data_IF_576168039444
#
_entry.id   IF_576168039444
#
_cell.length_a   1.000
_cell.length_b   1.000
_cell.length_c   1.000
_cell.angle_alpha   90.00
_cell.angle_beta   90.00
_cell.angle_gamma   90.00
#
_symmetry.space_group_name_H-M   'P 1'
#
loop_
_entity.id
_entity.type
_entity.pdbx_description
1 polymer ?
#
# COMPACT_ATOMS: atom_id res chain seq x y z
N UNK A 1 28.31 17.09 0.60
CA UNK A 1 29.35 16.69 -0.42
C UNK A 1 29.35 14.78 0.05
N UNK A 2 28.95 14.19 -0.93
CA UNK A 2 29.01 13.06 -1.28
C UNK A 2 30.97 12.29 -1.35
N UNK A 3 31.59 11.98 -0.58
CA UNK A 3 33.10 11.75 -0.80
C UNK A 3 33.49 11.35 -2.23
N UNK A 4 34.45 11.21 -2.79
CA UNK A 4 35.09 11.22 -4.51
C UNK A 4 35.03 9.89 -4.52
N UNK A 5 35.04 8.87 -3.41
CA UNK A 5 35.14 7.76 -3.36
C UNK A 5 33.62 7.21 -4.13
N UNK A 6 32.76 7.42 -3.43
CA UNK A 6 31.32 7.23 -3.53
C UNK A 6 31.00 7.62 -4.85
N UNK A 7 31.10 8.87 -5.14
CA UNK A 7 30.59 9.54 -6.71
C UNK A 7 31.42 8.40 -7.66
N UNK A 8 32.98 8.11 -7.65
CA UNK A 8 33.65 6.53 -8.50
C UNK A 8 32.78 5.50 -8.46
N UNK A 9 32.67 5.19 -7.33
CA UNK A 9 31.93 4.02 -6.90
C UNK A 9 30.41 3.82 -7.93
N UNK A 10 29.58 4.93 -7.69
CA UNK A 10 28.59 4.66 -8.22
C UNK A 10 28.41 4.92 -10.04
N UNK A 11 29.49 5.71 -10.20
CA UNK A 11 30.07 5.50 -11.82
C UNK A 11 30.39 4.14 -12.43
N UNK A 12 31.07 3.35 -11.75
CA UNK A 12 31.47 2.34 -12.00
C UNK A 12 30.13 1.29 -11.84
N UNK A 13 29.50 1.42 -11.00
CA UNK A 13 28.21 0.53 -10.75
C UNK A 13 27.01 0.59 -11.51
N UNK A 14 26.79 2.00 -12.16
CA UNK A 14 25.97 2.23 -13.47
C UNK A 14 26.61 1.46 -14.49
N UNK A 15 27.74 1.17 -14.64
CA UNK A 15 28.12 1.17 -15.85
C UNK A 15 27.95 -0.76 -16.15
N UNK A 16 27.74 -1.31 -15.07
CA UNK A 16 27.27 -2.91 -14.94
C UNK A 16 25.59 -2.73 -15.43
N UNK A 17 25.09 -2.55 -16.27
CA UNK A 17 23.74 -2.07 -16.64
C UNK A 17 22.55 -2.58 -15.52
N UNK A 18 21.35 -2.76 -15.98
CA UNK A 18 20.18 -2.75 -15.27
C UNK A 18 19.95 -1.94 -13.94
N UNK A 19 19.53 -0.64 -14.13
CA UNK A 19 19.59 0.15 -12.86
C UNK A 19 18.27 0.94 -12.99
N UNK A 20 17.76 1.10 -11.70
CA UNK A 20 16.50 1.57 -11.69
C UNK A 20 17.33 3.36 -10.88
N UNK A 21 15.95 4.46 -10.85
CA UNK A 21 16.20 5.69 -10.29
C UNK A 21 15.26 5.78 -9.47
N UNK A 22 15.61 6.13 -8.29
CA UNK A 22 14.47 6.92 -7.51
C UNK A 22 14.95 8.02 -7.02
N UNK A 23 13.35 9.16 -7.67
CA UNK A 23 14.22 10.84 -6.85
C UNK A 23 12.58 11.13 -6.24
N UNK A 24 13.12 12.20 -5.69
CA UNK A 24 11.91 12.56 -4.29
C UNK A 24 12.22 14.10 -3.80
N UNK A 25 11.34 14.96 -3.47
CA UNK A 25 11.68 16.24 -3.12
C UNK A 25 12.41 15.83 -1.57
N UNK A 26 13.09 16.70 -1.35
CA UNK A 26 14.13 17.41 0.03
C UNK A 26 13.38 18.77 0.31
N UNK A 27 12.63 18.63 1.58
CA UNK A 27 12.61 19.93 2.22
C UNK A 27 13.14 20.01 3.61
N UNK A 28 14.06 21.13 3.59
CA UNK A 28 14.59 21.42 5.07
C UNK A 28 14.11 22.61 5.65
N UNK A 29 13.26 22.78 6.94
CA UNK A 29 13.12 23.63 7.59
C UNK A 29 14.15 23.75 8.62
N UNK A 30 14.70 25.55 8.01
CA UNK A 30 16.26 25.90 9.13
C UNK A 30 14.76 27.05 10.08
N UNK A 31 15.58 26.44 11.24
CA UNK A 31 15.20 27.31 12.04
C UNK A 31 13.76 27.27 13.22
N UNK A 32 13.14 25.94 12.42
CA UNK A 32 11.73 25.44 13.16
C UNK A 32 11.02 25.59 14.53
N UNK A 33 12.56 25.72 15.59
CA UNK A 33 12.30 25.90 17.05
C UNK A 33 12.30 27.29 17.15
N UNK A 34 12.76 28.34 17.09
CA UNK A 34 13.42 29.53 16.90
C UNK A 34 12.39 30.52 16.16
N UNK A 35 11.27 31.10 16.93
CA UNK A 35 10.30 31.99 16.58
C UNK A 35 10.92 33.17 17.03
N UNK A 36 11.24 34.22 16.44
CA UNK A 36 11.74 35.50 16.96
C UNK A 36 11.36 36.58 16.11
N UNK A 37 10.77 37.66 16.53
CA UNK A 37 10.42 39.06 16.12
C UNK A 37 11.07 39.44 14.71
N UNK A 38 11.12 39.08 13.36
CA UNK A 38 11.45 39.48 12.82
C UNK A 38 12.37 38.46 11.55
N UNK A 39 12.48 37.06 11.97
CA UNK A 39 13.15 35.85 11.50
C UNK A 39 11.91 35.10 11.09
N UNK A 40 11.64 35.19 9.79
CA UNK A 40 11.10 33.96 9.52
C UNK A 40 11.82 32.67 8.96
N UNK A 41 10.85 31.44 9.16
CA UNK A 41 11.56 30.57 8.78
C UNK A 41 11.90 30.11 7.38
N UNK A 42 12.50 29.57 6.97
CA UNK A 42 13.13 29.72 5.12
C UNK A 42 13.45 27.89 5.19
N UNK A 43 12.46 27.68 4.54
CA UNK A 43 12.57 26.48 3.99
C UNK A 43 12.70 26.65 2.56
N UNK A 44 14.25 25.60 2.64
CA UNK A 44 14.99 25.21 1.38
C UNK A 44 14.62 23.82 0.66
N UNK A 45 14.02 23.83 -0.64
CA UNK A 45 13.58 23.06 -1.16
C UNK A 45 15.09 22.19 -2.22
N UNK A 46 14.65 21.20 -2.50
CA UNK A 46 15.89 20.19 -3.65
C UNK A 46 14.87 19.26 -3.45
N UNK A 47 15.66 18.51 -4.57
CA UNK A 47 15.87 17.16 -4.76
C UNK A 47 17.16 16.37 -4.40
N UNK A 48 16.30 14.88 -3.91
CA UNK A 48 17.56 13.99 -3.98
C UNK A 48 17.20 12.42 -4.96
N UNK A 49 17.99 11.86 -5.43
CA UNK A 49 17.80 10.86 -6.42
C UNK A 49 19.00 9.52 -5.65
N UNK A 50 18.47 8.80 -6.17
CA UNK A 50 19.06 7.31 -5.65
C UNK A 50 18.70 6.06 -6.35
N UNK A 51 20.25 5.74 -7.12
CA UNK A 51 20.19 4.39 -8.08
C UNK A 51 20.20 3.03 -7.56
N UNK A 52 19.19 2.26 -7.77
CA UNK A 52 18.97 0.84 -7.17
C UNK A 52 19.52 -0.20 -8.16
N UNK A 53 20.00 -1.45 -7.82
CA UNK A 53 20.27 -2.30 -8.92
C UNK A 53 19.07 -3.07 -9.27
N UNK A 54 18.61 -3.22 -10.40
CA UNK A 54 17.81 -4.43 -10.40
C UNK A 54 17.95 -5.63 -10.70
N UNK A 55 17.23 -6.16 -9.55
CA UNK A 55 17.38 -7.79 -9.34
C UNK A 55 16.30 -8.56 -11.01
N UNK A 56 17.20 -9.63 -11.51
CA UNK A 56 17.36 -10.37 -12.15
C UNK A 56 16.53 -9.98 -13.64
N UNK A 57 16.88 -8.65 -14.09
CA UNK A 57 16.63 -7.71 -14.84
C UNK A 57 17.34 -8.21 -15.65
N UNK A 58 16.95 -8.90 -17.19
CA UNK A 58 17.10 -9.21 -18.47
C UNK A 58 16.98 -8.30 -19.28
N UNK A 59 18.34 -8.08 -20.29
CA UNK A 59 17.56 -6.88 -21.71
C UNK A 59 16.58 -7.42 -22.07
N UNK A 60 15.82 -8.35 -22.72
CA UNK A 60 14.67 -8.42 -22.77
C UNK A 60 13.55 -8.60 -22.41
N UNK A 61 13.66 -8.09 -21.00
CA UNK A 61 12.91 -7.53 -20.35
C UNK A 61 12.54 -5.54 -19.91
N UNK A 62 14.36 -5.17 -20.39
CA UNK A 62 14.03 -3.96 -20.67
C UNK A 62 13.77 -3.25 -21.90
N UNK A 63 13.55 -3.89 -23.12
CA UNK A 63 13.84 -3.71 -24.32
C UNK A 63 12.71 -2.84 -24.61
N UNK A 64 12.98 -1.60 -24.84
CA UNK A 64 11.85 -0.09 -25.08
C UNK A 64 11.32 -0.51 -26.57
N UNK A 65 11.96 -1.05 -27.10
CA UNK A 65 11.05 -0.95 -28.84
C UNK A 65 10.27 -2.39 -28.46
N UNK A 66 10.70 -3.38 -27.94
CA UNK A 66 9.61 -4.70 -27.56
C UNK A 66 8.54 -3.94 -26.23
N UNK A 67 8.35 -3.22 -25.57
CA UNK A 67 7.74 -2.76 -24.92
C UNK A 67 6.57 -2.04 -25.57
N UNK A 68 7.49 -1.09 -26.23
CA UNK A 68 6.51 -0.12 -27.25
C UNK A 68 5.39 -0.58 -28.70
N UNK A 69 6.22 -1.51 -28.98
CA UNK A 69 5.57 -2.72 -29.97
C UNK A 69 4.34 -3.90 -29.16
N UNK A 70 4.57 -3.88 -28.10
CA UNK A 70 3.58 -4.99 -26.84
C UNK A 70 1.91 -3.42 -26.80
N UNK A 71 2.85 -2.12 -26.22
CA UNK A 71 2.06 -1.36 -26.01
C UNK A 71 1.06 -0.47 -27.08
N UNK A 72 2.16 -0.55 -28.52
CA UNK A 72 0.95 -0.40 -29.61
C UNK A 72 -0.47 -1.45 -30.16
N UNK A 73 0.16 -2.53 -29.82
CA UNK A 73 -0.97 -3.73 -30.13
C UNK A 73 -1.88 -4.28 -29.03
N UNK A 74 -1.66 -3.47 -27.55
CA UNK A 74 -2.64 -3.67 -26.44
C UNK A 74 -4.06 -3.41 -26.93
N UNK A 75 -5.10 -4.01 -26.52
CA UNK A 75 -6.35 -3.72 -26.79
C UNK A 75 -6.79 -2.54 -26.01
N UNK A 76 -8.06 -1.67 -25.97
CA UNK A 76 -8.45 -0.86 -24.60
C UNK A 76 -8.73 -1.69 -23.38
N UNK A 77 -8.25 -0.67 -22.25
CA UNK A 77 -8.69 -1.16 -20.83
C UNK A 77 -10.47 -1.25 -20.69
N UNK A 78 -10.72 -2.44 -20.62
CA UNK A 78 -11.87 -2.83 -20.16
C UNK A 78 -11.80 -3.25 -18.88
N UNK A 79 -13.45 -3.32 -18.09
CA UNK A 79 -13.64 -3.43 -16.73
C UNK A 79 -13.07 -4.41 -16.09
N UNK A 80 -12.74 -5.84 -17.22
CA UNK A 80 -12.68 -6.97 -16.86
C UNK A 80 -10.88 -6.93 -15.94
N UNK A 81 -10.25 -5.34 -17.00
CA UNK A 81 -8.59 -5.77 -16.44
C UNK A 81 -8.95 -5.51 -14.57
N UNK A 82 -9.58 -4.70 -14.38
CA UNK A 82 -9.80 -3.96 -12.96
C UNK A 82 -10.48 -4.48 -11.91
N UNK A 83 -11.50 -5.13 -12.28
CA UNK A 83 -12.96 -5.58 -11.69
C UNK A 83 -12.00 -7.11 -11.31
N UNK A 84 -12.51 -7.71 -10.27
CA UNK A 84 -11.60 -8.88 -9.83
C UNK A 84 -12.49 -10.04 -10.71
N UNK A 85 -12.29 -10.68 -11.31
CA UNK A 85 -12.76 -12.45 -12.08
C UNK A 85 -13.37 -13.22 -10.59
N UNK A 86 -14.29 -14.30 -10.80
CA UNK A 86 -14.50 -14.65 -9.75
C UNK A 86 -13.41 -16.09 -8.91
N UNK A 87 -12.16 -16.06 -9.66
CA UNK A 87 -10.91 -16.80 -9.32
C UNK A 87 -10.07 -15.40 -8.61
N UNK A 88 -9.71 -14.42 -8.67
CA UNK A 88 -9.08 -13.40 -8.25
C UNK A 88 -10.41 -13.19 -6.68
N UNK A 89 -11.79 -13.27 -6.96
CA UNK A 89 -11.92 -12.72 -5.85
C UNK A 89 -12.25 -13.83 -4.35
N UNK A 90 -12.23 -15.45 -5.29
CA UNK A 90 -12.29 -16.47 -4.22
C UNK A 90 -10.64 -16.08 -3.84
N UNK A 91 -9.46 -15.44 -4.37
CA UNK A 91 -7.75 -15.73 -3.68
C UNK A 91 -8.19 -14.02 -3.29
N UNK A 92 -8.80 -13.34 -3.00
CA UNK A 92 -8.50 -12.40 -2.53
C UNK A 92 -9.36 -12.58 -1.18
N UNK A 93 -10.80 -12.97 -1.23
CA UNK A 93 -11.07 -13.57 0.09
C UNK A 93 -10.20 -14.21 0.94
N UNK A 94 -9.66 -15.20 0.22
CA UNK A 94 -8.43 -16.33 1.28
C UNK A 94 -7.34 -15.24 1.78
N UNK A 95 -6.85 -14.67 0.78
CA UNK A 95 -5.74 -13.48 1.81
C UNK A 95 -6.41 -12.96 2.83
N UNK A 96 -7.70 -12.42 2.67
CA UNK A 96 -8.03 -11.97 4.15
C UNK A 96 -8.25 -12.52 5.01
N UNK A 97 -9.04 -13.80 4.94
CA UNK A 97 -9.30 -14.38 6.04
C UNK A 97 -7.63 -14.55 6.80
N UNK A 98 -6.40 -14.93 5.89
CA UNK A 98 -5.14 -14.67 6.47
C UNK A 98 -4.95 -13.35 7.06
N UNK A 99 -5.20 -12.49 6.35
CA UNK A 99 -4.86 -11.52 7.09
C UNK A 99 -5.56 -11.15 8.98
N UNK A 100 -7.28 -11.62 8.41
CA UNK A 100 -7.46 -11.53 10.09
C UNK A 100 -6.88 -12.56 10.99
N UNK A 101 -6.61 -13.90 10.21
CA UNK A 101 -6.06 -14.81 11.25
C UNK A 101 -4.54 -14.39 11.78
N UNK A 102 -3.91 -13.55 10.83
CA UNK A 102 -2.10 -12.78 11.44
C UNK A 102 -3.10 -11.54 12.53
N UNK A 103 -4.01 -11.11 12.16
CA UNK A 103 -4.23 -10.05 13.34
C UNK A 103 -4.38 -10.57 14.42
N UNK A 104 -5.10 -11.79 14.69
CA UNK A 104 -5.75 -12.80 15.48
C UNK A 104 -4.13 -13.16 15.76
N UNK A 105 -3.28 -13.44 15.65
CA UNK A 105 -1.75 -13.99 16.03
C UNK A 105 -1.31 -13.19 16.56
N UNK A 106 -0.73 -11.96 15.94
CA UNK A 106 -0.29 -10.51 16.43
C UNK A 106 -0.96 -10.30 17.91
N UNK A 107 -2.24 -10.04 18.21
CA UNK A 107 -3.03 -9.77 18.83
C UNK A 107 -3.66 -10.29 20.28
N UNK A 108 -3.38 -11.80 19.60
CA UNK A 108 -4.13 -12.75 20.78
C UNK A 108 -3.08 -13.28 21.86
N UNK A 109 -2.17 -12.22 21.75
CA UNK A 109 -0.85 -13.25 23.03
C UNK A 109 -0.31 -14.01 22.80
N UNK A 110 0.40 -14.53 23.65
CA UNK A 110 1.89 -15.76 23.74
C UNK A 110 1.07 -17.01 23.25
N UNK A 111 0.14 -17.30 23.97
CA UNK A 111 -0.85 -18.75 23.47
C UNK A 111 -0.52 -18.97 21.47
N UNK A 112 -0.94 -17.94 21.08
CA UNK A 112 -1.54 -18.20 19.70
C UNK A 112 0.47 -18.41 18.70
N UNK A 113 1.09 -17.74 19.79
CA UNK A 113 2.36 -18.22 19.24
C UNK A 113 2.89 -19.43 18.34
N UNK A 114 2.42 -20.67 18.30
CA UNK A 114 2.29 -21.77 18.07
C UNK A 114 1.51 -22.14 16.45
N UNK A 115 0.98 -20.93 16.17
CA UNK A 115 0.53 -21.21 14.50
C UNK A 115 1.10 -20.16 13.67
N UNK A 116 1.93 -19.45 14.11
CA UNK A 116 3.16 -18.76 13.08
C UNK A 116 3.35 -19.51 11.98
N UNK A 117 3.79 -20.96 11.92
CA UNK A 117 4.40 -21.70 11.66
C UNK A 117 3.02 -22.52 10.26
N UNK A 118 2.15 -22.22 10.83
CA UNK A 118 0.85 -23.08 10.45
C UNK A 118 0.42 -21.96 9.27
N UNK A 119 0.32 -19.99 9.96
CA UNK A 119 -0.08 -19.30 8.91
C UNK A 119 0.95 -19.45 7.86
N UNK A 120 2.64 -19.82 7.97
CA UNK A 120 3.48 -19.78 7.25
C UNK A 120 3.31 -20.28 5.64
N UNK A 121 3.20 -21.81 6.24
CA UNK A 121 3.19 -22.79 5.11
C UNK A 121 1.62 -22.78 4.33
N UNK A 122 0.54 -22.24 5.18
CA UNK A 122 -0.57 -22.05 4.40
C UNK A 122 -0.74 -20.99 4.00
N UNK A 123 0.08 -19.69 3.71
CA UNK A 123 -0.15 -18.63 3.21
C UNK A 123 -0.54 -18.63 1.44
N UNK A 124 -1.49 -18.08 1.29
CA UNK A 124 -2.15 -17.88 -0.20
C UNK A 124 -0.93 -17.20 -1.05
N UNK A 125 0.09 -18.09 -1.76
CA UNK A 125 1.10 -17.53 -2.68
C UNK A 125 -0.08 -16.96 -4.29
N UNK A 126 0.21 -15.94 -4.38
CA UNK A 126 -0.03 -15.49 -5.71
C UNK A 126 0.93 -14.87 -6.75
N UNK A 127 1.46 -15.91 -7.68
CA UNK A 127 2.41 -15.13 -8.38
C UNK A 127 2.98 -14.21 -9.07
N UNK A 128 3.84 -13.51 -9.43
CA UNK A 128 5.28 -13.98 -8.45
C UNK A 128 5.24 -13.56 -7.40
N UNK A 129 6.30 -14.10 -6.71
CA UNK A 129 6.95 -14.34 -5.52
C UNK A 129 8.62 -13.83 -5.99
N UNK A 130 9.38 -12.33 -5.14
CA UNK A 130 10.01 -12.13 -4.99
C UNK A 130 10.83 -12.74 -4.49
N UNK A 131 11.99 -13.39 -5.11
CA UNK A 131 12.95 -14.63 -4.15
C UNK A 131 13.70 -12.62 -3.37
N UNK A 132 14.05 -13.98 -2.10
CA UNK A 132 14.64 -12.99 -0.59
C UNK A 132 16.18 -12.62 -1.83
N UNK A 133 16.73 -11.28 -1.48
CA UNK A 133 18.16 -10.75 -1.85
C UNK A 133 17.96 -8.88 -1.50
N UNK A 134 19.38 -9.07 -1.48
CA UNK A 134 19.40 -7.59 -1.06
C UNK A 134 19.93 -6.50 -2.20
N UNK A 135 18.70 -5.58 -2.17
CA UNK A 135 19.16 -4.79 -3.26
C UNK A 135 20.06 -3.56 -2.88
N UNK A 136 21.07 -3.61 -4.49
CA UNK A 136 22.16 -2.71 -3.73
C UNK A 136 22.14 -1.43 -3.97
N UNK A 137 21.57 0.09 -3.33
CA UNK A 137 20.92 1.39 -3.72
C UNK A 137 22.78 2.27 -3.35
N UNK A 138 22.46 2.95 -4.30
CA UNK A 138 23.76 4.04 -4.47
C UNK A 138 22.45 5.52 -4.32
N UNK A 139 23.04 6.53 -3.52
CA UNK A 139 22.14 7.50 -2.97
C UNK A 139 23.63 8.79 -4.02
N UNK A 140 22.40 9.40 -4.93
CA UNK A 140 23.19 10.85 -5.74
C UNK A 140 23.45 12.11 -4.60
N UNK A 141 24.09 12.79 -5.04
CA UNK A 141 23.87 14.10 -4.44
C UNK A 141 22.72 14.54 -4.61
N UNK A 142 22.33 15.44 -3.44
CA UNK A 142 21.37 16.60 -3.41
C UNK A 142 21.49 17.63 -4.35
N UNK A 143 20.41 17.62 -5.18
CA UNK A 143 20.17 19.01 -5.95
C UNK A 143 19.50 19.99 -5.72
N UNK A 144 19.89 21.44 -5.63
CA UNK A 144 19.58 22.33 -5.92
C UNK A 144 18.37 22.53 -6.83
N UNK A 145 17.62 21.72 -7.26
CA UNK A 145 16.44 21.97 -8.31
C UNK A 145 15.06 21.37 -7.72
N UNK A 146 14.08 22.19 -8.08
CA UNK A 146 12.51 21.98 -7.55
C UNK A 146 11.78 21.23 -8.46
N UNK A 147 12.08 19.64 -7.72
CA UNK A 147 11.53 18.78 -9.09
C UNK A 147 9.54 19.00 -9.43
N UNK A 148 9.23 19.78 -8.46
CA UNK A 148 7.85 20.62 -8.52
C UNK A 148 7.15 20.64 -9.95
N UNK A 149 8.11 20.83 -11.11
CA UNK A 149 7.51 21.13 -12.01
C UNK A 149 8.32 20.31 -13.21
N UNK A 150 8.10 20.30 -14.70
CA UNK A 150 8.01 19.61 -15.54
C UNK A 150 9.79 19.95 -16.19
N UNK A 151 9.83 21.17 -15.98
CA UNK A 151 11.07 21.96 -16.29
C UNK A 151 12.21 20.94 -15.41
N UNK A 152 11.36 21.62 -13.82
CA UNK A 152 12.51 20.53 -13.13
C UNK A 152 12.46 19.06 -13.00
N UNK A 153 11.82 18.79 -13.35
CA UNK A 153 12.21 17.09 -13.43
C UNK A 153 13.18 17.13 -14.60
N UNK A 154 13.12 17.72 -15.74
CA UNK A 154 13.62 17.65 -16.78
C UNK A 154 15.00 17.86 -16.34
N UNK A 155 15.26 18.92 -15.70
CA UNK A 155 16.53 19.85 -15.15
C UNK A 155 17.23 18.39 -14.11
N UNK A 156 16.33 17.88 -13.18
CA UNK A 156 17.05 16.66 -12.23
C UNK A 156 17.26 15.33 -13.43
N UNK A 157 16.79 15.18 -13.99
CA UNK A 157 17.24 14.07 -15.45
C UNK A 157 18.58 14.59 -16.22
N UNK A 158 18.46 15.48 -16.44
CA UNK A 158 20.00 16.23 -17.20
C UNK A 158 21.29 16.04 -15.71
N UNK A 159 20.86 16.84 -14.54
CA UNK A 159 21.57 16.32 -13.62
C UNK A 159 21.98 15.37 -13.12
N UNK A 160 21.07 14.51 -13.24
CA UNK A 160 21.45 12.44 -12.91
C UNK A 160 22.12 12.10 -14.02
N UNK A 161 22.16 12.56 -15.22
CA UNK A 161 22.86 11.81 -16.45
C UNK A 161 24.47 12.74 -16.28
N UNK A 162 24.21 13.81 -16.00
CA UNK A 162 25.93 14.49 -15.54
C UNK A 162 26.74 13.82 -14.79
N UNK A 163 25.96 13.81 -13.43
CA UNK A 163 26.86 13.24 -12.53
C UNK A 163 26.87 12.16 -12.64
N UNK A 164 26.34 10.71 -13.07
CA UNK A 164 26.44 9.57 -13.59
C UNK A 164 27.37 9.23 -15.03
N UNK A 165 27.56 10.30 -15.47
CA UNK A 165 28.77 10.32 -17.26
C UNK A 165 28.06 9.30 -17.76
N UNK A 166 26.99 9.42 -18.14
CA UNK A 166 25.66 8.29 -18.88
C UNK A 166 26.26 9.28 -20.45
N UNK A 167 26.71 8.52 -21.45
CA UNK A 167 26.33 8.33 -22.87
C UNK A 167 24.97 8.40 -23.41
N UNK A 168 24.46 9.46 -22.94
CA UNK A 168 23.07 9.50 -24.12
C UNK A 168 23.01 9.17 -25.11
N UNK A 169 24.24 8.90 -26.17
CA UNK A 169 24.29 8.95 -27.53
C UNK A 169 24.62 7.14 -27.43
N UNK A 170 24.75 6.24 -26.66
CA UNK A 170 25.19 5.09 -26.58
C UNK A 170 24.46 4.40 -26.96
N UNK A 171 24.29 3.54 -27.63
CA UNK A 171 22.87 2.20 -28.31
C UNK A 171 22.24 1.83 -26.63
N UNK A 172 22.85 1.47 -25.80
CA UNK A 172 23.03 0.85 -24.75
C UNK A 172 21.91 1.44 -24.01
N UNK A 173 21.51 3.27 -24.14
CA UNK A 173 20.90 3.84 -22.86
C UNK A 173 19.62 3.99 -24.17
N UNK A 174 19.77 4.36 -25.48
CA UNK A 174 18.51 4.20 -25.98
C UNK A 174 17.54 3.07 -26.45
N UNK A 175 18.07 1.93 -26.01
CA UNK A 175 17.50 0.58 -26.29
C UNK A 175 16.63 0.10 -25.24
N UNK A 176 17.09 0.59 -23.91
CA UNK A 176 16.88 -0.35 -22.93
C UNK A 176 16.05 0.97 -21.67
N UNK A 177 14.92 0.78 -21.50
CA UNK A 177 13.86 0.87 -20.20
C UNK A 177 15.06 1.60 -19.53
N UNK A 178 14.28 2.46 -18.26
CA UNK A 178 15.33 2.78 -17.21
C UNK A 178 14.36 3.25 -16.32
N UNK A 179 14.09 2.38 -15.32
CA UNK A 179 12.58 2.53 -14.47
C UNK A 179 13.10 3.84 -13.61
N UNK A 180 12.02 4.15 -13.66
CA UNK A 180 11.86 5.56 -12.45
C UNK A 180 10.76 5.39 -11.38
N UNK A 181 11.03 5.40 -10.23
CA UNK A 181 10.14 5.79 -9.10
C UNK A 181 10.18 7.01 -8.17
N UNK A 182 9.07 7.47 -7.13
CA UNK A 182 9.35 8.20 -6.88
C UNK A 182 7.27 8.57 -6.02
N UNK A 183 7.45 9.99 -5.60
CA UNK A 183 6.19 10.35 -5.55
C UNK A 183 5.11 10.70 -6.83
N UNK A 184 4.23 10.42 -6.84
CA UNK A 184 3.40 10.75 -7.97
C UNK A 184 2.78 11.96 -8.40
N UNK A 185 3.53 13.07 -7.71
CA UNK A 185 3.46 13.98 -8.83
C UNK A 185 4.65 14.33 -9.21
N UNK A 186 5.85 13.96 -9.25
CA UNK A 186 7.15 13.89 -9.87
C UNK A 186 6.95 12.52 -11.19
N UNK A 187 6.32 11.37 -10.84
CA UNK A 187 6.09 10.96 -12.06
C UNK A 187 4.84 11.33 -13.48
N UNK A 188 3.95 12.31 -12.77
CA UNK A 188 3.51 12.63 -13.79
C UNK A 188 4.05 14.19 -14.38
N UNK A 189 5.09 14.61 -13.93
CA UNK A 189 6.02 15.41 -14.24
C UNK A 189 6.80 14.52 -15.37
N UNK A 190 7.17 13.96 -15.25
CA UNK A 190 7.82 12.75 -15.94
C UNK A 190 7.28 12.69 -17.63
N UNK A 191 5.57 12.39 -17.16
CA UNK A 191 4.99 12.51 -18.01
C UNK A 191 4.60 13.72 -19.36
N UNK A 192 4.80 14.46 -18.26
CA UNK A 192 5.05 16.25 -18.96
C UNK A 192 6.20 16.28 -19.74
N UNK A 193 7.27 15.91 -19.09
CA UNK A 193 8.00 15.84 -19.44
C UNK A 193 8.59 15.40 -20.99
N UNK A 194 8.07 13.86 -21.34
CA UNK A 194 8.05 12.58 -22.02
C UNK A 194 7.03 13.65 -23.11
N UNK A 195 6.11 13.93 -22.83
CA UNK A 195 5.06 15.06 -23.83
C UNK A 195 5.22 15.91 -24.38
N UNK A 196 6.17 17.23 -23.63
CA UNK A 196 6.53 17.90 -24.34
C UNK A 196 7.53 17.92 -25.43
N UNK A 197 8.09 16.90 -25.36
CA UNK A 197 9.48 16.16 -26.33
C UNK A 197 9.00 15.45 -27.33
N UNK A 198 7.67 14.79 -27.32
CA UNK A 198 7.33 13.87 -28.19
C UNK A 198 7.44 13.99 -29.76
N UNK A 199 8.01 15.42 -30.33
CA UNK A 199 8.45 15.65 -31.57
C UNK A 199 10.30 15.83 -31.96
N UNK A 200 10.43 14.97 -30.51
CA UNK A 200 12.30 15.01 -30.97
C UNK A 200 12.40 13.36 -31.21
N UNK A 201 13.37 13.35 -32.07
CA UNK A 201 13.37 11.81 -33.24
C UNK A 201 14.03 11.33 -32.17
N UNK A 202 15.26 11.52 -31.65
CA UNK A 202 16.22 11.22 -31.06
C UNK A 202 15.42 10.75 -29.17
N UNK A 203 15.42 9.31 -29.17
CA UNK A 203 14.81 8.94 -28.07
C UNK A 203 15.64 9.57 -26.76
N UNK A 204 16.60 9.82 -26.94
CA UNK A 204 17.45 10.37 -25.42
C UNK A 204 17.27 12.06 -25.55
N UNK A 205 16.48 12.74 -26.16
CA UNK A 205 15.90 13.68 -26.13
C UNK A 205 14.86 14.49 -25.44
N UNK A 206 14.13 12.66 -25.97
CA UNK A 206 12.63 12.91 -25.58
C UNK A 206 12.30 12.26 -24.29
N UNK A 207 13.25 11.47 -23.39
CA UNK A 207 13.32 11.02 -22.34
C UNK A 207 12.13 9.55 -22.35
N UNK A 208 12.00 9.50 -23.85
CA UNK A 208 10.82 7.73 -24.12
C UNK A 208 11.43 6.65 -23.63
N UNK A 209 12.51 6.42 -22.88
CA UNK A 209 13.11 5.39 -22.34
C UNK A 209 12.72 5.31 -20.86
N UNK A 210 12.21 6.36 -20.25
CA UNK A 210 12.23 6.61 -18.78
C UNK A 210 10.82 5.72 -18.80
N UNK A 211 10.69 4.93 -17.47
CA UNK A 211 9.22 4.29 -17.19
C UNK A 211 8.90 4.40 -16.03
N UNK A 212 8.17 5.12 -15.96
CA UNK A 212 7.50 5.83 -14.35
C UNK A 212 7.00 4.45 -13.42
N UNK A 213 7.31 3.88 -12.56
CA UNK A 213 6.29 2.79 -11.47
C UNK A 213 6.27 3.64 -10.07
N UNK A 214 5.06 3.50 -10.08
CA UNK A 214 4.34 4.38 -8.89
C UNK A 214 5.04 3.59 -7.38
N UNK A 215 5.22 4.64 -6.86
CA UNK A 215 5.94 4.44 -5.21
C UNK A 215 4.73 3.95 -4.58
N UNK A 216 5.23 2.36 -4.26
CA UNK A 216 4.45 1.58 -3.09
C UNK A 216 4.07 2.29 -1.93
N UNK A 217 4.88 3.23 -1.55
CA UNK A 217 4.90 3.79 0.15
C UNK A 217 3.92 5.01 -0.43
N UNK A 218 3.79 5.63 -1.41
CA UNK A 218 2.71 6.74 -1.23
C UNK A 218 1.09 5.87 -1.49
N UNK A 219 1.03 5.28 -2.23
CA UNK A 219 0.22 4.33 -2.51
C UNK A 219 -0.31 3.91 -0.69
N UNK A 220 0.29 3.35 -0.07
CA UNK A 220 0.01 2.66 1.12
C UNK A 220 -0.43 4.23 1.98
N UNK A 221 0.52 5.47 2.21
CA UNK A 221 -0.18 6.24 1.91
C UNK A 221 -1.53 7.14 2.23
N UNK A 222 -2.04 7.05 0.43
CA UNK A 222 -3.18 7.21 -0.06
C UNK A 222 -3.82 6.04 0.24
N UNK A 223 -3.88 5.06 0.51
CA UNK A 223 -4.59 4.17 1.16
C UNK A 223 -5.20 4.55 2.60
N UNK A 224 -4.03 4.47 3.08
CA UNK A 224 -4.13 5.10 5.42
C UNK A 224 -4.75 6.29 5.42
N UNK A 225 -4.81 7.30 4.56
CA UNK A 225 -5.51 8.83 4.15
C UNK A 225 -7.14 8.13 4.14
N UNK A 226 -7.45 7.72 2.86
CA UNK A 226 -8.47 7.20 2.22
C UNK A 226 -9.74 6.62 3.34
N UNK A 227 -8.87 5.93 3.59
CA UNK A 227 -8.96 4.49 5.14
C UNK A 227 -10.11 5.53 6.14
N UNK A 228 -8.88 6.88 6.65
CA UNK A 228 -9.13 7.42 7.88
C UNK A 228 -10.09 8.69 7.36
N UNK A 229 -9.99 9.44 6.07
CA UNK A 229 -11.10 10.40 5.85
C UNK A 229 -12.58 9.94 5.77
N UNK A 230 -12.61 8.55 5.22
CA UNK A 230 -13.75 7.52 5.38
C UNK A 230 -14.84 7.47 6.42
N UNK A 231 -13.79 7.15 7.66
CA UNK A 231 -14.35 6.70 8.68
C UNK A 231 -13.89 7.31 10.00
N UNK A 232 -13.30 8.70 10.01
CA UNK A 232 -13.33 9.89 10.71
C UNK A 232 -14.41 10.02 11.69
N UNK A 233 -15.67 10.12 10.91
CA UNK A 233 -17.04 10.13 11.66
C UNK A 233 -16.85 12.06 12.32
N UNK A 234 -18.07 12.46 12.38
CA UNK A 234 -17.92 14.00 13.53
C UNK A 234 -17.80 13.73 14.38
N UNK A 235 -16.62 14.98 14.47
CA UNK A 235 -15.76 15.22 16.19
C UNK A 235 -17.06 15.54 16.95
N UNK A 236 -18.24 16.07 16.41
CA UNK A 236 -19.49 16.47 17.37
C UNK A 236 -20.54 15.87 17.67
N UNK A 237 -20.39 14.54 16.87
CA UNK A 237 -21.15 13.27 17.25
C UNK A 237 -20.71 12.76 18.63
N UNK A 238 -19.54 12.69 18.66
CA UNK A 238 -19.33 12.08 20.59
C UNK A 238 -19.88 10.48 20.59
N UNK A 239 -20.47 10.69 21.27
CA UNK A 239 -21.13 9.44 21.37
C UNK A 239 -22.28 8.72 20.53
N UNK A 240 -22.81 9.20 19.71
CA UNK A 240 -24.31 9.23 18.43
C UNK A 240 -23.16 8.20 17.40
N UNK A 241 -21.86 8.45 17.62
CA UNK A 241 -21.25 7.63 16.42
C UNK A 241 -20.33 6.97 16.90
N UNK A 242 -20.37 5.81 17.45
CA UNK A 242 -19.87 4.58 18.47
C UNK A 242 -18.72 4.24 17.54
N UNK A 243 -19.16 3.63 16.37
CA UNK A 243 -18.15 3.23 15.16
C UNK A 243 -17.17 4.14 14.37
N UNK A 244 -17.10 5.52 15.31
CA UNK A 244 -16.24 6.07 14.29
C UNK A 244 -14.71 6.19 14.86
N UNK A 245 -13.84 6.32 13.94
CA UNK A 245 -12.29 6.58 14.29
C UNK A 245 -11.84 7.97 15.23
N UNK A 246 -12.63 9.01 15.21
CA UNK A 246 -12.77 10.01 16.09
C UNK A 246 -12.74 9.83 17.57
N UNK A 247 -14.10 9.16 17.50
CA UNK A 247 -14.27 8.80 19.43
C UNK A 247 -13.59 7.58 19.73
N UNK A 248 -12.78 6.87 18.93
CA UNK A 248 -11.88 5.70 19.34
C UNK A 248 -10.92 6.56 19.82
N UNK A 249 -9.99 7.32 18.69
CA UNK A 249 -9.13 8.14 18.98
C UNK A 249 -9.19 9.14 20.22
N UNK A 250 -10.18 9.20 20.37
CA UNK A 250 -10.48 10.16 21.91
C UNK A 250 -10.00 9.22 23.06
N UNK A 251 -11.19 7.87 23.22
CA UNK A 251 -10.86 7.07 24.03
C UNK A 251 -9.49 6.47 24.35
N UNK A 252 -8.59 6.29 23.39
CA UNK A 252 -7.58 6.38 23.20
C UNK A 252 -6.12 7.13 23.96
N UNK A 253 -6.94 8.32 24.27
CA UNK A 253 -6.04 9.71 24.78
C UNK A 253 -4.89 10.21 23.90
N UNK A 254 -5.26 10.16 22.81
CA UNK A 254 -4.36 10.42 21.00
C UNK A 254 -4.87 12.09 21.28
N UNK A 255 -3.87 12.80 20.51
CA UNK A 255 -3.58 14.27 20.06
C UNK A 255 -5.36 13.72 19.11
N UNK A 256 -5.87 15.04 19.48
CA UNK A 256 -7.38 15.13 18.19
C UNK A 256 -6.74 15.34 17.22
N UNK A 257 -7.80 14.79 15.95
CA UNK A 257 -7.58 14.84 14.35
C UNK A 257 -8.66 15.41 13.94
N UNK A 258 -7.86 16.74 12.79
CA UNK A 258 -8.74 17.99 12.52
C UNK A 258 -9.31 17.25 11.23
N UNK A 259 -10.01 16.95 10.38
CA UNK A 259 -10.38 16.67 8.78
C UNK A 259 -9.66 17.72 8.00
N UNK A 260 -9.52 18.69 8.73
CA UNK A 260 -8.23 19.97 7.90
C UNK A 260 -6.70 19.61 8.20
N UNK A 261 -6.56 19.09 8.46
CA UNK A 261 -5.42 18.58 8.90
C UNK A 261 -4.57 17.06 9.37
N UNK A 262 -4.80 16.33 8.65
CA UNK A 262 -4.45 14.80 8.80
C UNK A 262 -3.41 14.49 9.50
N UNK A 263 -3.11 13.37 10.79
CA UNK A 263 -2.04 13.47 11.53
C UNK A 263 -0.79 12.72 10.12
N UNK A 264 0.17 12.85 10.88
CA UNK A 264 1.37 12.03 10.22
C UNK A 264 0.70 10.44 9.42
N UNK A 265 1.57 10.16 8.81
CA UNK A 265 1.18 8.51 8.08
C UNK A 265 1.31 7.33 9.29
N UNK A 266 2.38 7.54 10.12
CA UNK A 266 2.50 6.78 10.85
C UNK A 266 1.51 6.66 11.96
N UNK A 267 1.01 7.75 12.65
CA UNK A 267 -0.23 7.92 13.61
C UNK A 267 -1.49 7.35 12.84
N UNK A 268 -1.68 7.93 11.68
CA UNK A 268 -2.72 7.46 11.10
C UNK A 268 -2.59 5.91 11.13
N UNK A 269 -2.04 5.25 10.66
CA UNK A 269 -1.56 3.83 10.33
C UNK A 269 -2.05 2.95 11.80
N UNK A 270 -1.38 3.89 12.48
CA UNK A 270 -1.32 3.12 13.78
C UNK A 270 -2.86 2.61 14.55
N UNK A 271 -3.53 3.84 14.39
CA UNK A 271 -4.51 3.96 14.95
C UNK A 271 -5.72 2.94 14.36
N UNK A 272 -5.37 2.69 12.89
CA UNK A 272 -6.16 2.24 11.87
C UNK A 272 -5.86 0.53 12.36
N UNK A 273 -4.83 -0.06 12.56
CA UNK A 273 -4.14 -0.96 12.46
C UNK A 273 -4.10 -1.81 14.17
N UNK A 274 -4.42 -1.00 15.01
CA UNK A 274 -4.91 -1.03 16.48
C UNK A 274 -6.54 -1.34 16.45
N UNK A 275 -7.01 -0.44 15.96
CA UNK A 275 -8.28 -0.49 15.67
C UNK A 275 -8.72 -1.82 15.28
N UNK A 276 -8.33 -1.85 13.84
CA UNK A 276 -8.81 -3.21 13.08
C UNK A 276 -8.04 -4.90 13.99
N UNK A 277 -7.32 -4.44 14.52
CA UNK A 277 -6.99 -5.83 15.74
C UNK A 277 -8.00 -6.29 16.95
N UNK A 278 -8.13 -4.76 17.13
CA UNK A 278 -9.23 -4.80 18.42
C UNK A 278 -10.52 -5.09 17.95
N UNK A 279 -11.06 -4.79 16.90
CA UNK A 279 -12.28 -5.08 16.16
C UNK A 279 -12.55 -6.87 15.68
N UNK A 280 -11.27 -7.44 14.97
CA UNK A 280 -11.46 -8.64 14.77
C UNK A 280 -11.48 -9.80 16.35
N UNK A 281 -10.32 -9.15 17.17
CA UNK A 281 -10.48 -9.76 18.40
C UNK A 281 -11.81 -9.82 18.96
N UNK A 282 -12.57 -8.63 19.11
CA UNK A 282 -13.82 -8.54 19.78
C UNK A 282 -15.14 -9.34 18.23
N UNK A 283 -14.64 -9.47 17.53
CA UNK A 283 -15.27 -10.12 16.93
C UNK A 283 -15.60 -11.69 17.40
N UNK A 284 -14.05 -12.29 17.67
CA UNK A 284 -14.01 -13.54 18.21
C UNK A 284 -14.65 -13.79 19.37
N UNK A 285 -15.38 -12.81 19.89
CA UNK A 285 -16.10 -12.92 21.33
C UNK A 285 -17.31 -13.38 21.01
N UNK A 286 -18.12 -12.81 19.95
CA UNK A 286 -18.99 -13.27 19.17
C UNK A 286 -19.28 -15.02 19.12
N UNK A 287 -18.15 -15.66 18.88
CA UNK A 287 -18.06 -16.70 18.76
C UNK A 287 -18.99 -17.62 19.97
N UNK A 288 -19.91 -18.63 19.57
CA UNK A 288 -20.95 -19.33 20.82
C UNK A 288 -19.52 -19.73 21.51
N UNK A 289 -19.94 -19.22 22.87
CA UNK A 289 -19.53 -20.18 24.19
C UNK A 289 -17.88 -19.52 24.57
N UNK A 290 -17.50 -18.08 23.63
CA UNK A 290 -16.42 -17.53 24.14
C UNK A 290 -16.40 -15.76 24.60
N UNK A 291 -16.88 -15.61 25.65
CA UNK A 291 -16.79 -14.34 26.40
C UNK A 291 -15.74 -13.92 26.40
N UNK A 292 -14.48 -14.32 26.21
CA UNK A 292 -13.03 -13.72 26.29
C UNK A 292 -11.89 -15.14 25.23
N UNK A 293 -10.91 -14.24 25.18
CA UNK A 293 -10.07 -14.87 24.16
C UNK A 293 -9.69 -16.27 25.00
N UNK A 294 -9.34 -16.41 26.37
CA UNK A 294 -8.82 -17.05 27.00
C UNK A 294 -10.08 -18.55 26.87
N UNK A 295 -11.43 -18.23 26.62
CA UNK A 295 -12.43 -19.07 26.44
C UNK A 295 -12.14 -19.87 24.96
N UNK A 296 -11.99 -18.86 24.00
CA UNK A 296 -11.46 -19.24 22.75
C UNK A 296 -9.71 -20.14 22.65
N UNK A 297 -9.07 -20.10 23.21
CA UNK A 297 -8.12 -20.61 23.66
C UNK A 297 -8.14 -22.41 24.42
N UNK A 298 -9.37 -22.05 24.88
CA UNK A 298 -9.63 -23.00 25.56
C UNK A 298 -10.52 -24.16 24.34
N UNK A 299 -11.23 -23.48 23.99
CA UNK A 299 -11.97 -24.29 22.55
C UNK A 299 -10.98 -25.10 21.96
N UNK A 300 -10.18 -24.05 21.07
CA UNK A 300 -9.15 -24.63 20.15
C UNK A 300 -8.43 -25.95 21.32
N UNK A 301 -8.16 -25.22 22.14
CA UNK A 301 -7.21 -26.46 22.74
C UNK A 301 -7.73 -28.27 22.89
N UNK A 302 -9.53 -28.36 23.44
CA UNK A 302 -10.33 -28.73 23.24
C UNK A 302 -10.57 -29.76 22.00
N UNK A 303 -10.61 -29.11 21.00
CA UNK A 303 -10.17 -29.77 19.65
C UNK A 303 -9.06 -30.52 19.53
N UNK A 304 -8.36 -30.05 19.91
CA UNK A 304 -6.96 -30.69 19.67
C UNK A 304 -7.10 -31.99 20.58
N UNK A 305 -7.02 -31.96 21.70
CA UNK A 305 -7.36 -32.78 22.40
C UNK A 305 -7.92 -34.13 21.65
N UNK A 306 -9.41 -33.83 21.47
CA UNK A 306 -10.61 -34.71 20.75
C UNK A 306 -9.90 -35.58 19.40
N UNK A 307 -8.75 -34.74 18.40
CA UNK A 307 -8.10 -34.98 17.42
C UNK A 307 -7.06 -35.91 17.34
N UNK A 308 -7.11 -35.95 18.12
CA UNK A 308 -5.37 -37.01 18.60
C UNK A 308 -5.10 -38.41 17.63
N UNK A 309 -5.49 -38.70 16.83
CA UNK A 309 -6.01 -39.55 15.92
C UNK A 309 -5.19 -38.95 14.26
N UNK A 310 -5.16 -37.62 14.27
CA UNK A 310 -4.64 -37.11 13.14
C UNK A 310 -3.26 -36.41 12.96
N UNK A 311 -1.89 -36.97 13.69
CA UNK A 311 -0.55 -36.82 12.93
C UNK A 311 -0.37 -35.28 13.31
N UNK A 312 -0.86 -33.94 13.47
CA UNK A 312 -0.66 -32.64 13.77
C UNK A 312 -0.78 -32.16 14.75
N UNK A 313 -0.15 -31.93 15.51
CA UNK A 313 -0.51 -31.17 17.31
C UNK A 313 -1.30 -30.08 17.19
N UNK A 314 -1.56 -29.30 16.10
CA UNK A 314 -2.25 -28.07 16.12
C UNK A 314 -3.31 -28.41 14.90
N UNK A 315 -3.70 -29.33 14.20
CA UNK A 315 -3.75 -29.43 12.81
C UNK A 315 -5.05 -29.20 12.76
N UNK A 316 -6.18 -29.53 13.81
CA UNK A 316 -7.60 -29.40 14.05
C UNK A 316 -8.17 -28.20 14.56
N UNK A 317 -7.29 -27.38 15.39
CA UNK A 317 -7.30 -26.45 16.11
C UNK A 317 -7.16 -25.11 15.02
N UNK A 318 -5.76 -25.68 14.02
CA UNK A 318 -5.70 -24.47 12.81
C UNK A 318 -6.90 -24.30 12.11
N UNK A 319 -7.80 -25.61 11.68
CA UNK A 319 -8.18 -25.31 10.73
C UNK A 319 -9.44 -25.08 11.26
N UNK A 320 -10.02 -25.11 12.19
CA UNK A 320 -11.06 -24.25 13.06
C UNK A 320 -10.97 -22.57 13.08
N UNK A 321 -9.51 -22.10 13.32
CA UNK A 321 -9.32 -20.85 13.09
C UNK A 321 -9.45 -20.42 12.00
N UNK A 322 -9.32 -20.99 10.62
CA UNK A 322 -9.36 -20.56 9.77
C UNK A 322 -11.09 -20.38 9.47
N UNK A 323 -11.70 -21.70 10.10
CA UNK A 323 -12.96 -21.51 9.45
C UNK A 323 -13.86 -20.33 10.19
N UNK A 324 -13.64 -20.22 11.56
CA UNK A 324 -13.96 -18.99 12.46
C UNK A 324 -13.83 -18.20 11.90
N UNK A 325 -12.12 -17.35 11.42
CA UNK A 325 -11.77 -16.10 10.10
C UNK A 325 -12.60 -16.27 9.24
N UNK A 326 -13.01 -17.48 8.59
CA UNK A 326 -14.07 -17.16 6.86
C UNK A 326 -14.96 -16.81 7.56
N UNK A 327 -15.72 -17.21 8.64
CA UNK A 327 -16.94 -16.71 9.44
C UNK A 327 -17.51 -15.19 9.52
N UNK A 328 -16.03 -14.73 10.27
CA UNK A 328 -15.96 -13.64 10.24
C UNK A 328 -16.08 -12.88 9.53
N UNK A 329 -15.01 -12.74 8.18
CA UNK A 329 -15.26 -12.26 7.15
C UNK A 329 -16.67 -12.10 6.65
N UNK A 330 -17.11 -12.91 6.68
CA UNK A 330 -18.40 -13.52 5.52
C UNK A 330 -19.33 -12.46 6.59
N UNK A 331 -19.61 -12.43 7.74
CA UNK A 331 -20.36 -11.87 8.49
C UNK A 331 -20.29 -10.28 9.09
N UNK A 332 -19.12 -10.16 8.80
CA UNK A 332 -18.88 -8.94 9.19
C UNK A 332 -17.86 -7.92 8.70
N UNK A 333 -17.39 -8.68 7.44
CA UNK A 333 -16.66 -7.76 6.25
C UNK A 333 -16.92 -7.85 4.75
N UNK A 334 -17.96 -8.82 4.65
CA UNK A 334 -18.37 -8.74 3.23
C UNK A 334 -19.32 -7.54 2.69
N UNK A 335 -19.61 -6.98 1.87
CA UNK A 335 -20.50 -5.89 1.46
C UNK A 335 -21.85 -6.55 1.23
N UNK A 336 -22.23 -7.70 1.41
CA UNK A 336 -23.48 -8.18 1.57
C UNK A 336 -24.08 -8.05 2.52
N UNK A 337 -23.63 -7.96 3.30
CA UNK A 337 -23.69 -7.77 5.05
C UNK A 337 -24.01 -6.38 5.23
N UNK A 338 -23.49 -5.48 4.92
CA UNK A 338 -23.65 -3.54 5.11
C UNK A 338 -25.00 -3.33 3.69
N UNK A 339 -25.13 -3.91 2.90
CA UNK A 339 -26.09 -4.08 1.91
C UNK A 339 -27.48 -4.66 2.34
N UNK A 340 -27.66 -5.50 3.02
CA UNK A 340 -28.55 -6.14 3.97
C UNK A 340 -29.26 -5.00 4.96
N UNK A 341 -28.29 -4.80 5.79
CA UNK A 341 -28.53 -3.99 6.45
C UNK A 341 -29.00 -2.50 6.05
N UNK A 342 -28.49 -1.82 5.08
CA UNK A 342 -29.07 -0.87 4.42
C UNK A 342 -30.78 -1.23 3.55
N UNK A 343 -30.83 -2.51 3.16
CA UNK A 343 -32.07 -2.94 2.74
C UNK A 343 -33.14 -3.00 3.86
N UNK A 344 -32.83 -3.71 5.04
CA UNK A 344 -33.57 -3.99 6.01
C UNK A 344 -33.95 -2.45 6.59
N UNK A 345 -33.23 -1.40 6.95
CA UNK A 345 -33.62 0.30 7.03
C UNK A 345 -34.02 0.68 5.91
N UNK A 346 -34.06 0.61 4.63
CA UNK A 346 -34.89 1.19 3.35
C UNK A 346 -36.36 0.83 2.94
N UNK A 347 -36.73 -0.82 3.47
CA UNK A 347 -37.93 -1.29 3.67
C UNK A 347 -38.30 -1.28 4.82
N UNK A 348 -38.37 -0.74 5.92
CA UNK A 348 -38.83 -0.88 7.52
C UNK A 348 -40.22 -0.40 7.40
N UNK A 349 -40.99 -0.79 8.05
CA UNK A 349 -41.84 0.27 8.51
C UNK A 349 -41.73 1.57 9.60
N UNK A 350 -42.65 2.78 9.31
CA UNK A 350 -41.57 3.73 10.24
C UNK A 350 -40.65 3.65 11.50
N UNK A 351 -41.95 2.57 12.00
CA UNK A 351 -41.87 2.23 13.42
C UNK A 351 -41.19 1.08 14.25
N UNK A 352 -40.33 0.44 12.73
CA UNK A 352 -39.49 -0.94 12.93
C UNK A 352 -37.99 -0.30 12.93
N UNK A 353 -37.36 -0.92 14.47
CA UNK A 353 -36.01 -1.09 14.67
C UNK A 353 -34.83 -1.84 13.65
N UNK A 354 -35.08 -1.22 12.38
CA UNK A 354 -33.73 -2.00 11.42
C UNK A 354 -32.91 -1.15 10.85
N UNK A 355 -31.95 -2.29 10.15
CA UNK A 355 -30.73 -1.59 9.47
C UNK A 355 -29.88 -0.94 10.58
N UNK A 356 -29.20 -1.45 11.34
CA UNK A 356 -28.20 -1.13 12.38
C UNK A 356 -26.71 -0.04 11.64
N UNK A 357 -26.95 1.01 11.86
CA UNK A 357 -26.17 1.71 11.31
C UNK A 357 -24.45 1.83 12.05
N UNK A 358 -24.50 1.39 12.90
CA UNK A 358 -23.46 1.31 14.09
C UNK A 358 -23.03 0.03 13.14
N UNK A 359 -23.60 -0.72 13.40
CA UNK A 359 -23.03 -2.34 12.51
C UNK A 359 -22.39 -2.57 11.12
N UNK A 360 -23.29 -1.56 10.68
CA UNK A 360 -23.03 -1.56 8.94
C UNK A 360 -21.75 -0.65 8.89
N UNK A 361 -21.36 0.43 9.89
CA UNK A 361 -20.25 1.59 9.49
C UNK A 361 -19.18 0.67 10.45
N UNK A 362 -19.00 -0.43 11.39
CA UNK A 362 -18.01 -1.34 11.70
C UNK A 362 -18.19 -2.22 10.52
N UNK A 363 -18.98 -2.68 9.49
CA UNK A 363 -18.17 -3.52 8.56
C UNK A 363 -17.71 -2.97 7.63
N UNK A 364 -18.00 -1.80 7.31
CA UNK A 364 -17.46 -0.94 6.25
C UNK A 364 -16.05 -0.59 6.78
N UNK A 365 -15.67 -0.22 7.89
CA UNK A 365 -14.29 0.02 8.48
C UNK A 365 -13.43 -1.42 8.12
N UNK A 366 -14.18 -2.20 8.78
CA UNK A 366 -13.16 -3.94 8.71
C UNK A 366 -12.87 -4.42 7.02
N UNK A 367 -13.69 -4.17 6.27
CA UNK A 367 -13.34 -4.14 4.52
C UNK A 367 -12.75 -3.07 4.33
N UNK A 368 -12.47 -1.77 4.52
CA UNK A 368 -11.76 -1.01 4.14
C UNK A 368 -10.39 -1.37 5.02
N UNK A 369 -9.73 -1.51 6.44
CA UNK A 369 -8.75 -1.15 6.72
C UNK A 369 -8.05 -2.84 6.14
N UNK A 370 -8.77 -3.69 6.13
CA UNK A 370 -8.16 -5.25 5.85
C UNK A 370 -7.29 -4.87 4.36
N UNK A 371 -7.96 -3.99 3.48
CA UNK A 371 -6.94 -4.24 2.26
C UNK A 371 -5.48 -3.20 2.19
N UNK A 372 -5.65 -2.22 2.84
CA UNK A 372 -4.20 -1.76 3.54
C UNK A 372 -3.36 -2.18 4.05
N UNK A 373 -4.22 -3.25 4.98
CA UNK A 373 -3.24 -4.26 5.88
C UNK A 373 -2.54 -5.47 5.11
N UNK A 374 -3.21 -5.82 4.16
CA UNK A 374 -2.70 -7.05 3.31
C UNK A 374 -1.83 -6.08 1.75
N UNK A 375 -1.79 -5.16 1.89
CA UNK A 375 -0.80 -4.39 0.66
C UNK A 375 0.54 -4.39 1.82
N UNK A 376 0.35 -3.73 3.09
CA UNK A 376 1.49 -3.67 3.61
C UNK A 376 2.05 -5.48 4.01
N UNK A 377 1.39 -6.28 4.24
CA UNK A 377 2.00 -7.31 4.61
C UNK A 377 2.70 -8.08 3.39
N UNK A 378 2.04 -7.85 1.94
CA UNK A 378 2.13 -8.39 0.55
C UNK A 378 3.63 -7.77 -0.10
N UNK A 379 4.05 -6.28 0.43
CA UNK A 379 5.02 -5.82 0.35
C UNK A 379 6.08 -5.83 1.14
N UNK A 380 5.67 -6.12 2.35
CA UNK A 380 6.72 -6.99 3.29
C UNK A 380 7.59 -7.91 3.33
N UNK A 381 6.73 -8.77 2.40
CA UNK A 381 7.13 -10.42 1.99
C UNK A 381 7.54 -10.42 0.58
N UNK A 382 7.46 -9.38 -0.55
CA UNK A 382 7.50 -9.61 -1.65
C UNK A 382 6.86 -9.98 -2.81
N UNK A 383 5.52 -10.41 -2.24
CA UNK A 383 4.66 -11.14 -3.04
C UNK A 383 3.59 -9.71 -3.89
N UNK A 384 4.74 -9.90 -5.25
CA UNK A 384 4.03 -8.82 -6.26
C UNK A 384 2.08 -8.90 -6.60
N UNK A 385 2.22 -11.21 -7.27
CA UNK A 385 0.87 -10.97 -7.31
C UNK A 385 -0.15 -10.29 -6.38
N UNK A 386 0.27 -10.68 -5.16
CA UNK A 386 -1.02 -10.01 -4.27
C UNK A 386 -1.56 -8.57 -4.02
N UNK A 387 0.19 -7.62 -3.74
CA UNK A 387 -0.06 -6.43 -4.06
C UNK A 387 -0.50 -6.05 -5.29
N UNK A 388 -0.68 -6.76 -6.25
CA UNK A 388 -1.11 -6.41 -7.83
C UNK A 388 -2.94 -6.36 -7.88
N UNK A 389 -2.89 -7.61 -7.07
CA UNK A 389 -4.56 -7.98 -6.64
C UNK A 389 -5.19 -6.97 -5.67
N UNK A 390 -4.69 -6.37 -5.02
CA UNK A 390 -4.96 -4.95 -3.70
C UNK A 390 -4.75 -3.54 -5.10
N UNK A 391 -4.11 -3.35 -5.03
CA UNK A 391 -3.73 -2.56 -6.21
C UNK A 391 -5.27 -2.07 -6.74
N UNK A 392 -5.84 -3.45 -8.22
CA UNK A 392 -6.99 -3.58 -8.72
C UNK A 392 -8.11 -3.12 -8.23
N UNK A 393 -7.87 -3.29 -6.35
CA UNK A 393 -9.31 -3.13 -5.71
C UNK A 393 -9.10 -1.92 -5.51
N UNK A 394 -7.90 -1.04 -5.37
CA UNK A 394 -7.88 0.73 -4.85
C UNK A 394 -7.78 1.76 -6.30
N UNK A 395 -7.50 0.83 -7.79
CA UNK A 395 -8.54 1.74 -8.70
C UNK A 395 -9.59 2.64 -9.18
N UNK A 396 -10.60 1.86 -8.22
CA UNK A 396 -11.79 2.57 -8.06
C UNK A 396 -12.33 3.41 -7.52
N UNK A 397 -12.04 2.40 -5.80
CA UNK A 397 -11.95 3.62 -4.59
C UNK A 397 -11.34 5.02 -4.89
N UNK A 398 -9.93 5.35 -5.27
CA UNK A 398 -9.32 6.23 -5.31
C UNK A 398 -9.48 7.27 -5.96
N UNK A 399 -10.51 6.95 -7.01
CA UNK A 399 -11.23 8.25 -7.79
C UNK A 399 -12.63 8.57 -7.01
N UNK A 400 -13.00 7.36 -6.51
CA UNK A 400 -14.29 8.35 -5.53
C UNK A 400 -13.93 8.72 -4.61
N UNK A 401 -12.58 8.70 -3.27
CA UNK A 401 -12.17 9.25 -2.34
C UNK A 401 -11.34 10.74 -2.80
N UNK A 402 -11.46 11.01 -3.81
CA UNK A 402 -10.53 12.34 -4.31
C UNK A 402 -9.33 12.47 -4.08
N UNK A 403 -9.07 11.07 -4.38
CA UNK A 403 -7.30 11.10 -4.80
C UNK A 403 -7.22 10.27 -6.56
N UNK A 404 -8.17 10.70 -7.42
CA UNK A 404 -8.71 10.54 -9.30
C UNK A 404 -6.64 10.22 -9.59
N UNK A 405 -5.58 11.02 -9.67
CA UNK A 405 -4.42 11.28 -10.04
C UNK A 405 -3.76 9.60 -9.76
N UNK A 406 -4.37 9.05 -8.25
CA UNK A 406 -3.54 7.78 -8.08
C UNK A 406 -4.69 6.92 -8.58
N UNK A 407 -6.27 7.06 -8.56
CA UNK A 407 -6.68 6.22 -9.69
C UNK A 407 -6.21 5.92 -10.58
N UNK A 408 -6.17 6.96 -10.99
CA UNK A 408 -5.21 7.28 -12.72
C UNK A 408 -4.41 6.23 -13.09
N UNK A 409 -3.33 6.45 -12.36
CA UNK A 409 -1.43 6.05 -12.42
C UNK A 409 -2.22 4.46 -12.35
N UNK A 410 -3.24 3.85 -11.67
CA UNK A 410 -3.42 2.65 -11.47
C UNK A 410 -3.86 1.81 -12.91
N UNK A 411 -4.90 2.73 -13.54
CA UNK A 411 -5.65 2.43 -14.81
C UNK A 411 -4.20 2.63 -16.09
#
# INVERSE_FOLDING_TARGET
MLATGCRKLMKKRWKQRYHGIIFDNVNFVIKSAQQTLGRTDSQENGTCATIFKLHNATPEALDYNAARAAFAKAGPLEPEHIIHSAAERAMHRKLMIHAIVRMVLKYGGKDFKHYWPLLDESQPVVSPLIEVHTTNFYSLPAMDIDESSISGVIAVFEAIFKELEIDINAEGFVRDIIIVSGDLKSGLNLDGAQNTRIGQEELKNSFGNLEYILGLFHTKMVAVVSVLSTHLGDPKAGQDAPASLFLHNSILERKPFVATSLPPFAVAKDLIMDLLGARIIHCLFEIPNCGSLNDYLVQLKVIDLASHNAGSEYGSSWERLLHDAGSLFDSNVDTSTASRLQSDRLYADANAKAGDMVYEGAVYFLRDALNPKELFDAVKCGHSGRIISVLKLFALPFQGLGRPQYGRALL
#
